data_IF_390400034885
#
_entry.id   IF_390400034885
#
_cell.length_a   1.000
_cell.length_b   1.000
_cell.length_c   1.000
_cell.angle_alpha   90.00
_cell.angle_beta   90.00
_cell.angle_gamma   90.00
#
_symmetry.space_group_name_H-M   'P 1'
#
loop_
_entity.id
_entity.type
_entity.pdbx_description
1 polymer ?
#
# COMPACT_ATOMS: atom_id res chain seq x y z
N UNK A 1 18.68 19.39 -11.08
CA UNK A 1 17.80 20.41 -11.75
C UNK A 1 17.19 19.53 -12.24
N UNK A 2 16.50 18.72 -12.27
CA UNK A 2 15.20 18.57 -12.35
C UNK A 2 13.96 18.83 -13.11
N UNK A 3 13.96 17.20 -13.78
CA UNK A 3 12.92 17.16 -14.65
C UNK A 3 12.52 15.60 -14.48
N UNK A 4 11.76 14.93 -13.16
CA UNK A 4 11.19 14.12 -12.97
C UNK A 4 9.77 14.55 -12.98
N UNK A 5 8.66 14.03 -13.78
CA UNK A 5 7.37 14.68 -13.99
C UNK A 5 6.77 13.66 -12.95
N UNK A 6 5.38 14.38 -12.59
CA UNK A 6 4.28 14.23 -11.66
C UNK A 6 3.74 13.51 -12.54
N UNK A 7 3.62 12.54 -12.61
CA UNK A 7 2.65 11.50 -12.77
C UNK A 7 1.17 11.81 -11.65
N UNK A 8 1.01 12.92 -11.22
CA UNK A 8 -0.01 13.21 -10.70
C UNK A 8 -1.31 12.41 -11.50
N UNK A 9 -1.87 11.37 -12.01
CA UNK A 9 -3.07 10.38 -12.39
C UNK A 9 -3.91 11.16 -12.49
N UNK A 10 -4.83 12.25 -12.81
CA UNK A 10 -6.14 13.04 -12.81
C UNK A 10 -7.57 12.26 -12.25
N UNK A 11 -7.60 11.60 -10.58
CA UNK A 11 -8.78 10.99 -10.75
C UNK A 11 -9.99 12.30 -10.42
N UNK A 12 -11.12 12.20 -11.03
CA UNK A 12 -12.58 12.78 -11.44
C UNK A 12 -12.29 13.80 -10.22
N UNK A 13 -12.90 15.12 -10.56
CA UNK A 13 -12.62 16.52 -10.26
C UNK A 13 -14.04 16.00 -8.45
N UNK A 14 -15.01 15.31 -8.54
CA UNK A 14 -15.62 15.55 -8.20
C UNK A 14 -15.57 15.11 -6.65
N UNK A 15 -14.97 13.51 -6.43
CA UNK A 15 -14.79 13.16 -5.23
C UNK A 15 -13.55 12.64 -5.21
N UNK A 16 -12.94 12.99 -5.68
CA UNK A 16 -11.03 12.65 -5.18
C UNK A 16 -10.80 13.08 -3.51
N UNK A 17 -10.76 11.62 -2.79
CA UNK A 17 -9.85 11.53 -1.73
C UNK A 17 -8.23 12.78 -1.96
N UNK A 18 -7.62 13.65 -1.42
CA UNK A 18 -6.54 13.92 -1.89
C UNK A 18 -5.47 12.84 -1.80
N UNK A 19 -4.34 12.43 -3.22
CA UNK A 19 -3.99 11.93 -2.57
C UNK A 19 -2.73 12.45 -1.83
N UNK A 20 -2.72 11.71 -0.58
CA UNK A 20 -1.93 12.10 0.58
C UNK A 20 -0.40 12.92 -0.19
N UNK A 21 0.25 14.36 -0.08
CA UNK A 21 1.08 14.52 -0.37
C UNK A 21 2.08 13.13 -0.06
N UNK A 22 3.34 13.37 -0.72
CA UNK A 22 4.69 12.96 -0.10
C UNK A 22 4.77 13.36 1.39
N UNK A 23 4.69 14.28 1.58
CA UNK A 23 4.89 15.36 3.27
C UNK A 23 4.25 14.82 4.06
N UNK A 24 2.69 14.74 4.06
CA UNK A 24 1.30 14.15 4.63
C UNK A 24 1.94 12.51 5.29
N UNK A 25 2.18 12.13 3.77
CA UNK A 25 2.85 10.54 4.36
C UNK A 25 3.39 10.09 5.10
N UNK A 26 5.01 10.83 5.05
CA UNK A 26 5.79 11.04 5.47
C UNK A 26 5.23 11.33 7.29
N UNK A 27 4.89 12.43 7.22
CA UNK A 27 4.61 13.20 8.79
C UNK A 27 3.59 11.71 9.39
N UNK A 28 2.43 10.89 8.68
CA UNK A 28 1.75 9.93 9.49
C UNK A 28 2.81 8.84 10.03
N UNK A 29 3.61 8.33 8.49
CA UNK A 29 4.46 7.10 9.28
C UNK A 29 5.48 7.77 10.79
N UNK A 30 6.01 8.86 10.56
CA UNK A 30 6.74 9.68 12.00
C UNK A 30 6.53 9.57 13.14
N UNK A 31 4.41 9.87 13.01
CA UNK A 31 3.74 9.84 14.13
C UNK A 31 3.75 7.77 14.48
N UNK A 32 2.69 7.29 13.77
CA UNK A 32 3.07 6.17 13.92
C UNK A 32 4.13 5.57 14.58
N UNK A 33 5.50 5.66 13.71
CA UNK A 33 7.29 4.70 14.59
C UNK A 33 7.05 5.62 15.71
N UNK A 34 6.28 6.83 16.18
CA UNK A 34 6.79 6.96 18.08
C UNK A 34 5.86 6.42 18.78
N UNK A 35 4.58 6.25 18.16
CA UNK A 35 3.73 5.93 18.74
C UNK A 35 3.78 4.08 19.30
N UNK A 36 4.34 3.56 18.48
CA UNK A 36 4.43 1.94 18.07
C UNK A 36 5.95 1.59 19.49
N UNK A 37 7.09 2.88 18.93
CA UNK A 37 7.79 3.09 20.14
C UNK A 37 7.94 3.31 21.44
N UNK A 38 7.17 3.86 21.61
CA UNK A 38 6.55 4.36 22.73
C UNK A 38 5.46 3.15 23.69
N UNK A 39 5.10 1.97 23.02
CA UNK A 39 4.96 1.55 23.07
C UNK A 39 5.41 0.09 23.61
N UNK A 40 7.13 0.37 22.98
CA UNK A 40 7.89 -0.89 23.32
C UNK A 40 8.47 -1.65 21.94
N UNK A 41 7.87 -0.97 20.40
CA UNK A 41 7.92 -1.80 19.79
C UNK A 41 8.82 -1.39 18.79
N UNK A 42 9.29 -1.77 17.63
CA UNK A 42 9.80 -0.75 16.55
C UNK A 42 9.26 -0.85 15.31
N UNK A 43 9.67 0.04 14.28
CA UNK A 43 8.48 0.63 13.20
C UNK A 43 9.85 1.10 12.28
N UNK A 44 9.26 0.57 11.34
CA UNK A 44 10.25 1.43 10.16
C UNK A 44 8.82 1.82 9.08
N UNK A 45 9.16 2.61 8.03
CA UNK A 45 8.49 3.16 7.26
C UNK A 45 8.97 2.76 5.82
N UNK A 46 8.27 2.49 4.75
CA UNK A 46 8.73 2.55 3.53
C UNK A 46 7.25 3.07 2.79
N UNK A 47 7.50 3.61 1.76
CA UNK A 47 6.91 4.23 1.23
C UNK A 47 6.63 3.22 -0.15
N UNK A 48 5.05 2.91 -0.47
CA UNK A 48 4.89 1.94 -1.32
C UNK A 48 3.39 2.14 -2.00
N UNK A 49 3.50 2.16 -2.91
CA UNK A 49 2.46 2.32 -4.03
C UNK A 49 1.98 0.77 -4.52
N UNK A 50 0.85 0.34 -3.67
CA UNK A 50 0.12 -1.38 -3.79
C UNK A 50 0.14 -1.53 -5.64
N UNK A 51 0.14 -0.82 -6.62
CA UNK A 51 0.09 -1.35 -7.70
C UNK A 51 1.17 -0.92 -8.39
N UNK A 52 2.22 -0.46 -8.16
CA UNK A 52 3.45 -0.54 -8.58
C UNK A 52 4.36 -1.90 -8.00
N UNK A 53 4.83 -2.86 -8.67
CA UNK A 53 5.41 -3.88 -8.58
C UNK A 53 7.05 -3.39 -7.87
N UNK A 54 7.43 -2.52 -8.52
CA UNK A 54 8.84 -1.99 -8.27
C UNK A 54 8.96 -1.95 -6.92
N UNK A 55 7.81 -0.96 -6.44
CA UNK A 55 7.92 -0.69 -4.86
C UNK A 55 7.88 -2.07 -3.92
N UNK A 56 6.96 -2.89 -4.50
CA UNK A 56 7.13 -4.16 -3.81
C UNK A 56 8.26 -4.77 -3.61
N UNK A 57 9.09 -5.07 -4.37
CA UNK A 57 10.28 -5.63 -4.48
C UNK A 57 11.02 -4.74 -3.41
N UNK A 58 11.35 -3.41 -3.60
CA UNK A 58 12.34 -2.31 -2.31
C UNK A 58 11.62 -2.82 -1.36
N UNK A 59 10.60 -2.80 -1.01
CA UNK A 59 9.90 -2.93 -0.02
C UNK A 59 9.74 -4.50 0.65
N UNK A 60 9.80 -5.41 0.29
CA UNK A 60 10.22 -7.04 0.91
C UNK A 60 11.92 -7.34 0.87
N UNK A 61 13.02 -6.25 -0.07
CA UNK A 61 13.83 -6.37 0.56
C UNK A 61 14.41 -5.50 1.63
N UNK A 62 13.76 -4.37 1.74
CA UNK A 62 13.40 -3.10 3.08
C UNK A 62 13.75 -4.42 4.53
N UNK A 63 12.82 -5.41 4.52
CA UNK A 63 11.93 -5.58 5.75
C UNK A 63 12.66 -7.07 5.97
N UNK A 64 13.62 -7.35 4.82
CA UNK A 64 14.46 -8.43 5.12
C UNK A 64 15.50 -7.90 5.66
N UNK A 65 16.50 -7.05 5.15
CA UNK A 65 17.65 -6.27 5.85
C UNK A 65 16.78 -5.74 7.18
N UNK A 66 15.45 -4.70 7.51
CA UNK A 66 15.57 -4.40 9.17
C UNK A 66 15.27 -5.07 9.73
N UNK A 67 13.91 -6.29 9.45
CA UNK A 67 13.54 -6.82 10.30
C UNK A 67 13.90 -8.70 10.27
N UNK A 68 15.19 -8.94 9.57
CA UNK A 68 15.39 -10.22 9.44
C UNK A 68 14.54 -11.34 8.87
N UNK A 69 13.05 -11.13 9.15
CA UNK A 69 11.99 -11.87 8.25
C UNK A 69 10.61 -11.36 8.31
N UNK A 70 9.85 -11.79 7.72
CA UNK A 70 8.19 -11.70 7.92
C UNK A 70 7.37 -12.64 8.22
N UNK A 71 6.16 -12.28 8.95
CA UNK A 71 5.67 -13.22 9.61
C UNK A 71 4.51 -12.93 9.54
N UNK A 72 3.58 -11.66 9.14
CA UNK A 72 2.56 -11.09 9.19
C UNK A 72 2.72 -10.34 7.89
N UNK A 73 1.70 -10.49 6.79
CA UNK A 73 1.30 -9.63 5.70
C UNK A 73 -0.36 -8.88 6.36
N UNK A 74 -0.56 -7.88 6.34
CA UNK A 74 -1.95 -7.36 6.19
C UNK A 74 -2.18 -6.44 5.24
N UNK A 75 -2.96 -7.24 4.38
CA UNK A 75 -3.75 -6.07 3.14
C UNK A 75 -4.85 -5.51 3.67
N UNK A 76 -4.94 -4.01 3.90
CA UNK A 76 -5.87 -3.22 4.19
C UNK A 76 -6.22 -2.18 3.34
N UNK A 77 -5.27 -2.02 2.24
CA UNK A 77 -5.29 -0.75 1.24
C UNK A 77 -6.65 -0.98 0.62
N UNK A 78 -7.59 0.23 0.40
CA UNK A 78 -8.80 0.22 -0.64
C UNK A 78 -9.37 1.22 -1.00
N UNK A 79 -9.67 1.04 -2.20
CA UNK A 79 -10.19 2.60 -2.84
C UNK A 79 -11.60 2.23 -2.79
N UNK A 80 -12.98 2.96 -3.21
CA UNK A 80 -14.33 3.05 -3.32
C UNK A 80 -14.26 4.28 -4.17
N UNK A 81 -15.19 4.01 -5.02
CA UNK A 81 -16.63 5.10 -6.02
C UNK A 81 -17.93 4.78 -4.98
N UNK A 82 -18.70 6.01 -5.17
CA UNK A 82 -19.76 5.87 -5.01
C UNK A 82 -20.51 6.45 -6.30
N UNK A 83 -20.77 5.76 -7.59
CA UNK A 83 -21.72 5.98 -8.62
C UNK A 83 -23.14 5.21 -8.65
N UNK A 84 -24.08 5.37 -9.61
CA UNK A 84 -24.87 4.96 -9.90
C UNK A 84 -24.17 3.82 -11.01
N UNK A 85 -24.89 2.46 -11.20
CA UNK A 85 -24.30 1.86 -12.18
C UNK A 85 -24.48 2.42 -13.83
N UNK A 86 -25.34 3.24 -14.09
CA UNK A 86 -25.23 3.28 -15.47
C UNK A 86 -24.35 4.57 -15.80
N UNK A 87 -23.61 5.01 -14.61
CA UNK A 87 -23.02 6.12 -14.80
C UNK A 87 -21.02 5.87 -14.34
N UNK A 88 -21.11 4.38 -14.44
CA UNK A 88 -19.50 3.73 -13.52
C UNK A 88 -19.13 3.79 -15.22
N UNK A 89 -17.84 4.87 -14.71
CA UNK A 89 -16.83 4.96 -15.61
C UNK A 89 -15.93 3.93 -15.83
N UNK A 90 -15.51 3.36 -16.99
CA UNK A 90 -14.96 2.12 -17.06
C UNK A 90 -13.11 2.25 -16.69
N UNK A 91 -12.71 2.94 -16.90
CA UNK A 91 -11.34 3.71 -16.12
C UNK A 91 -11.33 3.53 -14.91
N UNK A 92 -11.87 4.20 -14.25
CA UNK A 92 -12.77 4.38 -12.68
C UNK A 92 -12.46 2.96 -12.29
N UNK A 93 -13.39 1.95 -12.87
CA UNK A 93 -13.67 0.56 -12.34
C UNK A 93 -12.45 0.39 -12.14
N UNK A 94 -11.40 -0.16 -13.11
CA UNK A 94 -9.92 -0.78 -13.28
C UNK A 94 -9.11 -0.38 -12.75
N UNK A 95 -9.62 0.53 -12.42
CA UNK A 95 -8.64 1.34 -10.71
C UNK A 95 -8.87 0.66 -9.73
N UNK A 96 -10.24 0.94 -9.36
CA UNK A 96 -10.46 0.49 -8.06
C UNK A 96 -9.82 -0.80 -8.06
N UNK A 97 -10.30 -1.95 -9.14
CA UNK A 97 -10.10 -3.19 -9.25
C UNK A 97 -8.16 -3.40 -9.51
N UNK A 98 -7.70 -2.81 -9.63
CA UNK A 98 -6.37 -2.61 -9.75
C UNK A 98 -5.59 -2.47 -8.45
N UNK A 99 -6.19 -1.46 -7.66
CA UNK A 99 -5.99 -1.01 -6.37
C UNK A 99 -7.11 -2.29 -5.30
N UNK A 100 -8.05 -2.81 -5.21
CA UNK A 100 -8.69 -3.77 -4.37
C UNK A 100 -8.65 -5.25 -4.75
N UNK A 101 -8.03 -5.47 -5.61
CA UNK A 101 -7.83 -6.81 -6.03
C UNK A 101 -6.49 -7.18 -6.85
N UNK A 102 -6.05 -6.59 -7.77
CA UNK A 102 -4.81 -7.07 -8.31
C UNK A 102 -3.63 -6.77 -7.51
N UNK A 103 -3.52 -5.86 -6.89
CA UNK A 103 -2.43 -5.02 -5.75
C UNK A 103 -2.59 -5.85 -4.49
N UNK A 104 -3.59 -6.72 -3.97
CA UNK A 104 -3.21 -7.75 -3.39
C UNK A 104 -2.85 -8.75 -3.28
N UNK A 105 -3.02 -9.16 -4.59
CA UNK A 105 -2.32 -10.55 -4.87
C UNK A 105 -0.82 -10.39 -5.09
N UNK A 106 -0.69 -9.23 -5.83
CA UNK A 106 0.72 -8.70 -5.94
C UNK A 106 1.45 -9.09 -4.72
N UNK A 107 1.11 -8.05 -3.50
CA UNK A 107 1.59 -8.26 -1.86
C UNK A 107 1.94 -9.64 -1.79
N UNK A 108 0.97 -10.34 -2.07
CA UNK A 108 0.98 -12.19 -1.69
C UNK A 108 1.99 -12.38 -2.22
N UNK A 109 2.31 -12.42 -3.23
CA UNK A 109 3.07 -12.96 -4.56
C UNK A 109 4.63 -12.47 -3.89
N UNK A 110 4.83 -11.46 -3.80
CA UNK A 110 6.13 -10.84 -3.46
C UNK A 110 6.16 -11.25 -1.88
N UNK A 111 5.66 -11.29 -0.78
CA UNK A 111 5.64 -11.49 1.00
C UNK A 111 5.67 -12.94 0.73
N UNK A 112 4.71 -13.79 0.35
CA UNK A 112 4.97 -15.22 0.72
C UNK A 112 6.19 -16.11 0.92
N UNK A 113 6.91 -16.09 -0.27
CA UNK A 113 8.61 -16.54 0.11
C UNK A 113 9.20 -16.09 0.97
N UNK A 114 8.84 -14.70 1.89
CA UNK A 114 9.82 -14.43 2.41
C UNK A 114 9.10 -15.03 4.02
N UNK A 115 7.94 -14.96 3.71
CA UNK A 115 7.15 -15.13 5.20
C UNK A 115 7.70 -16.91 5.07
N UNK A 116 7.50 -17.65 4.05
CA UNK A 116 7.72 -18.87 4.31
C UNK A 116 9.08 -19.37 4.90
N UNK A 117 10.38 -18.11 4.34
CA UNK A 117 11.30 -18.29 4.61
C UNK A 117 11.52 -17.99 6.25
N UNK A 118 11.09 -17.19 6.35
CA UNK A 118 10.97 -16.73 7.89
C UNK A 118 10.64 -17.34 8.67
N UNK A 119 9.90 -19.06 8.59
CA UNK A 119 9.40 -19.88 9.39
C UNK A 119 7.82 -20.38 9.56
N UNK A 120 7.76 -19.37 8.58
CA UNK A 120 5.96 -19.36 8.03
C UNK A 120 4.89 -18.25 9.34
N UNK A 121 4.10 -17.90 9.04
CA UNK A 121 3.03 -16.96 8.95
C UNK A 121 1.77 -17.07 8.61
N UNK A 122 1.12 -15.94 8.51
CA UNK A 122 0.06 -15.16 8.32
C UNK A 122 -0.46 -14.51 7.40
N UNK A 123 -1.20 -14.45 5.85
CA UNK A 123 -1.49 -13.05 5.87
C UNK A 123 -3.27 -13.45 5.59
N UNK A 124 -3.28 -11.60 6.29
CA UNK A 124 -4.59 -11.33 6.50
C UNK A 124 -5.46 -9.64 5.52
N UNK A 125 -6.34 -10.26 4.60
CA UNK A 125 -6.95 -9.13 4.02
C UNK A 125 -8.10 -8.33 5.00
N UNK A 126 -7.92 -7.03 5.18
CA UNK A 126 -9.16 -6.48 5.82
C UNK A 126 -10.19 -5.75 4.87
N UNK A 127 -11.29 -6.23 4.76
CA UNK A 127 -12.27 -5.48 3.84
C UNK A 127 -13.61 -5.09 4.22
N UNK A 128 -13.99 -3.78 4.24
CA UNK A 128 -15.38 -3.67 4.84
C UNK A 128 -16.52 -4.68 4.28
N UNK A 129 -17.58 -4.58 5.05
CA UNK A 129 -18.89 -4.91 4.79
C UNK A 129 -19.86 -4.35 3.81
#
# INVERSE_FOLDING_TARGET
MEAWGARQHACSPKRARPCSSPAAVRNAATRWSTEIAAAGGSAHFVPLDVADQDHWDVAVAQVKDQAGGLHVLINIVGSNDLVMLPEVDIDAWNRIFEINVTATLRGIQTCAPLIKDSGGGSIALVRAR
#
